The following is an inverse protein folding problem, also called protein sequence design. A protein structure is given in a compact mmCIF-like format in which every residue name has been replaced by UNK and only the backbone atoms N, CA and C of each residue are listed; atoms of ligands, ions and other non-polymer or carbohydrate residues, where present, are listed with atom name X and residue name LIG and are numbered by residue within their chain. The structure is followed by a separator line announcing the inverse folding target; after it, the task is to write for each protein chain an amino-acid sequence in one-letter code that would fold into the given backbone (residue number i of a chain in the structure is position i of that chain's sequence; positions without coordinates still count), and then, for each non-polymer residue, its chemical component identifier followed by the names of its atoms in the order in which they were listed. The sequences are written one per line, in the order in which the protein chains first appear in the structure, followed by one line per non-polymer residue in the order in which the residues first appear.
data_IF_559955851511
#
_entry.id   IF_559955851511
#
_cell.length_a   1.000
_cell.length_b   1.000
_cell.length_c   1.000
_cell.angle_alpha   90.00
_cell.angle_beta   90.00
_cell.angle_gamma   90.00
#
_symmetry.space_group_name_H-M   'P 1'
#
loop_
_entity.id
_entity.type
_entity.pdbx_description
1 polymer ?
#
# COMPACT_ATOMS: atom_id res chain seq x y z
N UNK A 1 9.26 8.17 11.09
CA UNK A 1 9.97 7.57 12.38
C UNK A 1 11.26 7.36 11.85
N UNK A 2 12.05 8.25 13.06
CA UNK A 2 13.15 9.24 13.27
C UNK A 2 14.40 8.07 13.56
N UNK A 3 13.84 7.04 14.30
CA UNK A 3 14.90 6.17 15.14
C UNK A 3 15.17 4.95 14.34
N UNK A 4 16.21 4.86 14.10
CA UNK A 4 16.77 3.62 13.11
C UNK A 4 16.16 1.90 14.06
N UNK A 5 16.11 1.96 15.30
CA UNK A 5 16.28 1.07 16.29
C UNK A 5 14.53 0.50 15.97
N UNK A 6 14.06 1.15 15.62
CA UNK A 6 12.56 1.24 15.70
C UNK A 6 12.31 0.49 13.92
N UNK A 7 13.37 0.81 12.63
CA UNK A 7 13.06 -0.04 11.45
C UNK A 7 13.11 -0.98 11.08
N UNK A 8 12.06 -1.42 10.39
CA UNK A 8 12.00 -3.31 10.20
C UNK A 8 12.72 -3.30 8.83
N UNK A 9 13.66 -3.87 8.83
CA UNK A 9 14.05 -4.25 7.29
C UNK A 9 14.29 -5.59 6.67
N UNK A 10 13.56 -6.77 7.57
CA UNK A 10 13.69 -7.56 7.40
C UNK A 10 11.95 -8.06 5.98
N UNK A 11 12.34 -8.69 5.10
CA UNK A 11 11.14 -8.39 4.11
C UNK A 11 9.83 -9.66 4.59
N UNK A 12 10.16 -10.48 5.13
CA UNK A 12 9.32 -11.46 6.19
C UNK A 12 8.00 -10.59 6.84
N UNK A 13 8.95 -9.88 8.09
CA UNK A 13 7.70 -8.43 8.40
C UNK A 13 7.74 -7.80 7.74
N UNK A 14 7.88 -7.05 6.62
CA UNK A 14 7.46 -6.36 5.91
C UNK A 14 6.18 -6.85 5.19
N UNK A 15 6.26 -8.37 4.70
CA UNK A 15 5.12 -9.05 4.58
C UNK A 15 4.03 -8.51 5.59
N UNK A 16 4.32 -9.58 6.41
CA UNK A 16 3.29 -9.41 7.25
C UNK A 16 2.31 -8.33 7.49
N UNK A 17 3.14 -7.21 7.42
CA UNK A 17 2.53 -5.93 8.11
C UNK A 17 1.57 -5.84 6.18
N UNK A 18 2.02 -5.60 5.40
CA UNK A 18 1.10 -5.83 4.07
C UNK A 18 0.15 -6.66 4.15
N UNK A 19 0.15 -8.10 4.27
CA UNK A 19 -0.99 -8.62 4.63
C UNK A 19 -1.76 -8.59 5.37
N UNK A 20 -1.67 -7.82 6.75
CA UNK A 20 -2.52 -7.47 7.49
C UNK A 20 -3.02 -6.55 7.63
N UNK A 21 -2.47 -5.24 6.42
CA UNK A 21 -3.72 -4.14 5.94
C UNK A 21 -4.58 -4.29 4.63
N UNK A 22 -5.36 -3.30 4.67
CA UNK A 22 -6.31 -3.22 3.39
C UNK A 22 -6.65 -2.12 3.00
N UNK A 23 -5.59 -1.12 3.51
CA UNK A 23 -5.78 0.49 2.73
C UNK A 23 -4.08 0.67 2.37
N UNK A 24 -4.12 0.82 1.17
CA UNK A 24 -2.60 1.89 1.02
C UNK A 24 -2.52 3.16 0.60
N UNK A 25 -2.21 4.03 1.05
CA UNK A 25 -1.99 5.37 0.71
C UNK A 25 -0.78 5.60 -0.34
N UNK A 26 -0.97 5.88 -1.66
CA UNK A 26 -1.02 6.07 -2.82
C UNK A 26 -0.28 7.37 -3.23
N UNK A 27 1.04 8.07 -2.81
CA UNK A 27 1.72 9.10 -3.33
C UNK A 27 1.65 9.14 -5.00
N UNK A 28 1.34 10.39 -5.30
CA UNK A 28 1.50 10.46 -6.85
C UNK A 28 1.67 12.14 -6.67
N UNK A 29 2.67 12.90 -7.92
CA UNK A 29 3.04 13.81 -7.82
C UNK A 29 2.04 14.52 -9.34
N UNK A 30 1.51 15.65 -8.90
CA UNK A 30 0.07 16.46 -9.80
C UNK A 30 1.49 17.76 -10.33
N UNK A 31 1.90 17.56 -11.19
CA UNK A 31 2.66 19.07 -11.70
C UNK A 31 3.54 19.45 -10.51
N UNK A 32 4.31 19.23 -9.62
CA UNK A 32 5.19 18.75 -8.31
C UNK A 32 4.26 19.68 -7.02
N UNK A 33 2.88 19.04 -7.51
CA UNK A 33 2.14 19.01 -5.93
C UNK A 33 1.95 17.40 -6.07
N UNK A 34 2.02 16.81 -4.56
CA UNK A 34 1.90 16.25 -3.45
C UNK A 34 0.16 15.62 -3.61
N UNK A 35 0.30 14.17 -4.61
CA UNK A 35 -1.48 13.98 -4.52
C UNK A 35 -1.55 12.66 -4.23
N UNK A 36 -2.53 12.68 -2.86
CA UNK A 36 -2.69 11.36 -1.89
C UNK A 36 -3.72 10.61 -1.72
N UNK A 37 -3.94 8.81 -2.34
CA UNK A 37 -5.33 8.78 -2.71
C UNK A 37 -4.91 7.30 -1.68
N UNK A 38 -6.51 7.12 -1.03
CA UNK A 38 -6.29 5.76 -0.24
C UNK A 38 -6.91 4.63 -0.86
N UNK A 39 -6.22 3.67 -1.16
CA UNK A 39 -6.32 2.71 -2.14
C UNK A 39 -6.40 1.33 -1.51
N UNK A 40 -7.50 0.16 -1.87
CA UNK A 40 -7.84 -0.73 -1.51
C UNK A 40 -6.82 -1.89 -2.53
N UNK A 41 -6.14 -2.58 -2.40
CA UNK A 41 -4.80 -3.40 -3.13
C UNK A 41 -4.82 -4.67 -2.89
N UNK A 42 -4.11 -5.55 -4.23
CA UNK A 42 -3.87 -7.14 -3.49
C UNK A 42 -2.42 -7.00 -3.91
N UNK A 43 -1.23 -7.57 -3.77
CA UNK A 43 -0.44 -7.68 -3.80
C UNK A 43 0.61 -8.94 -3.89
N UNK A 44 1.37 -9.25 -4.64
CA UNK A 44 2.26 -10.56 -4.72
C UNK A 44 3.97 -10.23 -4.52
N UNK A 45 4.52 -10.79 -4.16
CA UNK A 45 6.13 -10.88 -4.00
C UNK A 45 6.58 -12.02 -4.70
N UNK A 46 7.49 -12.04 -6.03
CA UNK A 46 7.88 -12.99 -6.48
C UNK A 46 9.13 -12.66 -6.82
N UNK A 47 9.91 -13.80 -6.76
CA UNK A 47 11.76 -13.32 -7.07
C UNK A 47 11.93 -12.07 -6.57
N UNK A 48 11.97 -11.97 -5.44
CA UNK A 48 12.51 -10.15 -4.68
C UNK A 48 11.52 -9.59 -5.39
N UNK A 49 10.69 -8.88 -5.91
CA UNK A 49 9.80 -8.14 -6.61
C UNK A 49 8.63 -7.91 -5.72
N UNK A 50 8.03 -7.08 -5.17
CA UNK A 50 6.93 -7.06 -4.48
C UNK A 50 5.92 -6.31 -5.38
N UNK A 51 4.90 -6.10 -5.99
CA UNK A 51 4.10 -5.87 -6.32
C UNK A 51 2.99 -5.14 -5.69
N UNK A 52 2.12 -4.25 -6.51
CA UNK A 52 1.00 -4.04 -5.87
C UNK A 52 -0.13 -3.75 -6.65
N UNK A 53 -1.55 -4.52 -6.78
CA UNK A 53 -2.16 -4.35 -7.89
C UNK A 53 -3.60 -3.51 -7.20
N UNK A 54 -3.54 -1.87 -7.44
CA UNK A 54 -4.52 -1.50 -7.58
C UNK A 54 -5.56 -1.47 -8.20
N UNK A 55 -7.04 -0.91 -7.90
CA UNK A 55 -8.43 -1.34 -8.78
C UNK A 55 -9.01 0.23 -8.39
N UNK A 56 -9.44 0.79 -9.66
CA UNK A 56 -10.16 2.24 -9.73
C UNK A 56 -10.36 2.15 -11.28
N UNK A 57 -10.90 3.33 -11.95
CA UNK A 57 -11.80 3.67 -12.73
C UNK A 57 -10.91 3.48 -14.30
N UNK A 58 -11.14 3.18 -14.99
CA UNK A 58 -10.29 3.23 -16.08
C UNK A 58 -9.62 4.48 -16.57
N UNK A 59 -10.99 5.58 -16.00
CA UNK A 59 -10.60 7.03 -16.22
C UNK A 59 -10.51 7.61 -15.49
N UNK A 60 -9.74 9.01 -14.84
CA UNK A 60 -9.82 9.87 -13.77
C UNK A 60 -9.08 10.82 -13.54
N UNK A 61 -9.27 11.69 -12.82
CA UNK A 61 -7.48 12.39 -12.51
C UNK A 61 -6.22 11.44 -12.47
N UNK A 62 -6.61 10.66 -11.21
CA UNK A 62 -5.01 10.02 -10.51
C UNK A 62 -4.84 9.29 -12.02
N UNK A 63 -5.64 8.78 -12.81
CA UNK A 63 -4.67 8.36 -14.12
C UNK A 63 -3.87 9.12 -14.88
N UNK A 64 -4.25 10.35 -15.22
CA UNK A 64 -4.06 11.35 -16.10
C UNK A 64 -2.95 11.85 -15.18
N UNK A 65 -2.62 12.36 -14.00
CA UNK A 65 -1.67 12.14 -13.06
C UNK A 65 -0.34 11.06 -13.56
N UNK A 66 -0.54 9.75 -13.17
CA UNK A 66 -0.06 8.92 -13.42
C UNK A 66 0.49 8.49 -14.80
N UNK A 67 -0.49 9.24 -15.85
CA UNK A 67 0.62 9.10 -17.33
C UNK A 67 1.39 9.82 -17.00
N UNK A 68 1.39 10.79 -16.40
CA UNK A 68 2.37 12.08 -17.25
C UNK A 68 3.61 11.94 -16.09
N UNK A 69 3.52 11.22 -14.78
CA UNK A 69 4.52 11.38 -13.98
C UNK A 69 4.15 9.73 -13.54
N UNK A 70 4.72 8.46 -13.85
CA UNK A 70 4.85 7.49 -13.38
C UNK A 70 5.31 6.99 -11.70
N UNK A 71 5.94 7.80 -11.44
CA UNK A 71 6.56 7.78 -10.33
C UNK A 71 5.44 7.89 -8.91
N UNK A 72 5.82 6.91 -8.02
CA UNK A 72 5.06 6.53 -7.10
C UNK A 72 5.44 6.80 -5.81
N UNK A 73 5.29 7.18 -4.22
CA UNK A 73 5.66 6.50 -2.96
C UNK A 73 3.42 6.12 -2.47
N UNK A 74 4.14 5.04 -1.90
CA UNK A 74 3.51 4.35 -0.46
C UNK A 74 3.46 4.14 0.61
N UNK A 75 2.41 4.25 1.15
CA UNK A 75 2.30 4.08 2.94
C UNK A 75 0.87 3.41 3.06
N UNK A 76 1.55 2.07 3.59
CA UNK A 76 0.61 1.32 4.41
C UNK A 76 0.97 1.30 6.05
N UNK A 77 -0.15 1.52 7.00
CA UNK A 77 0.25 1.11 8.39
C UNK A 77 -1.11 -0.13 9.06
N UNK A 78 -0.90 -0.51 10.14
CA UNK A 78 -1.72 -1.91 10.71
C UNK A 78 -1.25 -1.45 12.09
N UNK A 79 -2.28 -1.94 13.11
CA UNK A 79 -2.38 -2.11 14.38
C UNK A 79 -2.28 -1.10 14.96
N UNK A 80 -3.33 0.13 14.75
CA UNK A 80 -3.42 0.93 15.07
C UNK A 80 -4.46 1.18 16.08
N UNK A 81 -3.59 0.55 17.54
CA UNK A 81 -4.13 0.30 18.79
C UNK A 81 -4.05 1.58 19.85
N UNK A 82 -4.57 2.00 20.22
CA UNK A 82 -4.52 3.15 21.13
C UNK A 82 -4.57 2.15 22.21
N UNK A 83 -3.36 2.91 23.29
CA UNK A 83 -3.15 2.50 24.32
C UNK A 83 -3.06 3.40 25.26
N UNK A 84 -3.79 3.37 26.71
CA UNK A 84 -3.45 4.13 27.77
C UNK A 84 -2.50 3.98 28.81
N UNK A 85 -2.09 4.92 29.07
CA UNK A 85 -0.78 5.08 30.39
C UNK A 85 -1.65 5.53 31.54
N UNK A 86 -0.80 5.67 32.85
CA UNK A 86 -1.45 5.75 33.74
C UNK A 86 -1.09 7.30 33.96
N UNK A 87 -0.63 7.86 32.87
CA UNK A 87 -0.95 9.59 32.99
C UNK A 87 -1.20 9.93 31.38
N UNK A 88 -1.35 11.42 31.34
CA UNK A 88 -1.76 11.63 30.24
C UNK A 88 -0.37 11.45 29.19
N UNK A 89 0.69 11.38 29.58
CA UNK A 89 2.26 11.77 28.77
C UNK A 89 2.15 9.99 28.20
N UNK A 90 1.65 9.01 28.72
CA UNK A 90 1.67 7.46 28.37
C UNK A 90 0.61 7.57 27.60
N UNK A 91 -0.72 7.85 26.94
CA UNK A 91 -1.28 7.77 26.06
C UNK A 91 -0.68 7.64 24.72
N UNK A 92 -1.01 6.96 24.01
CA UNK A 92 -0.56 6.89 22.03
C UNK A 92 -1.14 6.22 21.42
N UNK A 93 -0.64 5.24 20.20
CA UNK A 93 -1.16 4.47 19.22
C UNK A 93 0.12 3.33 19.01
N UNK A 94 -0.32 2.19 19.36
CA UNK A 94 0.50 1.21 18.60
C UNK A 94 0.65 0.90 17.02
N UNK A 95 1.65 1.27 16.35
CA UNK A 95 1.27 0.95 15.08
C UNK A 95 2.75 0.71 14.50
N UNK A 96 2.08 -0.45 13.03
CA UNK A 96 3.29 -0.55 12.17
C UNK A 96 2.97 0.23 10.77
N UNK A 97 4.19 0.58 10.46
CA UNK A 97 4.08 1.06 8.85
C UNK A 97 5.20 0.45 7.98
N UNK A 98 5.00 0.42 6.61
CA UNK A 98 5.52 0.46 5.91
C UNK A 98 5.27 1.36 4.29
N UNK A 99 6.65 1.94 3.99
CA UNK A 99 6.84 3.39 2.95
C UNK A 99 7.17 2.79 1.95
N UNK A 100 7.33 2.98 0.71
CA UNK A 100 8.22 2.43 -0.21
C UNK A 100 7.80 3.30 -1.62
N UNK A 101 8.86 3.80 -2.80
CA UNK A 101 8.62 4.00 -3.91
C UNK A 101 8.47 3.26 -5.13
N UNK A 102 7.91 3.46 -6.33
CA UNK A 102 7.91 2.76 -6.99
C UNK A 102 7.53 3.56 -8.46
N UNK A 103 6.89 2.63 -9.82
CA UNK A 103 6.38 2.94 -10.77
C UNK A 103 5.62 2.58 -11.02
N UNK A 104 4.48 2.99 -11.46
CA UNK A 104 2.81 3.08 -11.37
C UNK A 104 2.84 2.66 -12.95
N UNK A 105 1.91 1.79 -13.62
CA UNK A 105 1.69 1.62 -14.64
C UNK A 105 0.34 0.68 -14.70
N UNK A 106 -0.20 1.43 -16.00
CA UNK A 106 -1.87 1.09 -15.81
C UNK A 106 -1.58 -0.51 -16.55
N UNK A 107 -2.38 -1.93 -16.08
CA UNK A 107 -2.63 -3.05 -16.53
C UNK A 107 -3.47 -3.02 -17.63
N UNK A 108 -2.81 -3.38 -18.84
CA UNK A 108 -4.06 -3.38 -20.09
C UNK A 108 -4.35 -4.95 -20.36
N UNK A 109 -3.34 -6.29 -19.73
CA UNK A 109 -3.32 -7.29 -20.31
C UNK A 109 -4.23 -8.41 -19.73
N UNK A 110 -5.18 -9.05 -20.53
CA UNK A 110 -6.41 -9.93 -19.78
C UNK A 110 -6.38 -10.77 -18.79
N UNK A 111 -5.15 -11.46 -18.93
CA UNK A 111 -4.91 -12.23 -17.72
C UNK A 111 -3.98 -11.62 -16.66
N UNK A 112 -3.30 -10.30 -16.54
CA UNK A 112 -2.70 -10.04 -15.31
C UNK A 112 -3.65 -9.16 -14.62
N UNK A 113 -4.77 -8.66 -15.90
CA UNK A 113 -6.15 -8.31 -14.46
C UNK A 113 -6.71 -9.54 -13.97
N UNK A 114 -7.31 -10.37 -14.65
CA UNK A 114 -7.54 -11.08 -13.67
C UNK A 114 -6.62 -11.92 -12.37
N UNK A 115 -5.62 -12.02 -12.68
CA UNK A 115 -4.48 -12.02 -11.85
C UNK A 115 -4.46 -10.75 -10.72
N UNK A 116 -4.50 -10.38 -10.97
CA UNK A 116 -4.72 -8.91 -10.03
C UNK A 116 -6.41 -8.40 -8.94
N UNK A 117 -6.95 -8.53 -9.92
CA UNK A 117 -8.03 -9.18 -9.40
C UNK A 117 -8.39 -10.07 -8.24
N UNK A 118 -7.97 -10.76 -8.67
CA UNK A 118 -8.17 -11.99 -7.69
C UNK A 118 -7.22 -11.94 -6.51
N UNK A 119 -6.13 -11.40 -6.45
CA UNK A 119 -5.41 -10.63 -5.44
C UNK A 119 -5.93 -9.84 -4.65
N UNK A 120 -6.24 -8.79 -5.25
CA UNK A 120 -7.26 -7.88 -4.35
C UNK A 120 -8.18 -7.68 -3.62
N UNK A 121 -9.33 -9.06 -4.35
CA UNK A 121 -10.22 -9.96 -4.00
C UNK A 121 -9.53 -10.71 -2.55
N UNK A 122 -8.64 -11.21 -2.91
CA UNK A 122 -8.07 -12.01 -1.47
C UNK A 122 -7.62 -11.16 -0.18
N UNK A 123 -6.70 -10.37 -0.47
CA UNK A 123 -6.64 -9.62 -0.07
C UNK A 123 -7.63 -8.44 0.98
N UNK A 124 -8.62 -8.45 -0.09
CA UNK A 124 -9.86 -7.73 1.02
C UNK A 124 -10.93 -8.99 1.78
N UNK A 125 -11.14 -9.27 1.26
CA UNK A 125 -12.02 -10.44 2.20
C UNK A 125 -11.35 -11.99 2.28
N UNK A 126 -10.05 -12.09 2.09
CA UNK A 126 -9.42 -13.38 2.65
C UNK A 126 -10.03 -14.49 2.12
N UNK A 127 -11.15 -14.73 1.02
CA UNK A 127 -10.98 -15.18 0.14
C UNK A 127 -10.23 -15.96 -1.00
N UNK A 128 -10.16 -16.83 -1.33
CA UNK A 128 -9.80 -17.27 -2.60
C UNK A 128 -10.17 -17.23 -4.27
N UNK A 129 -10.40 -16.36 -4.73
CA UNK A 129 -11.12 -16.43 -6.13
C UNK A 129 -10.49 -16.86 -7.06
N UNK A 130 -9.79 -17.79 -7.96
CA UNK A 130 -9.12 -18.48 -8.95
C UNK A 130 -10.16 -18.51 -9.75
#
# INVERSE_FOLDING_TARGET
MTRREREVTDIHDILDIINKTKILHLGLSDEGWPYVVPMNYGYEYVDGKLTFYLHGATKGYKFDVLEKNPKVSFALETDLIPFEGKVACQYGMAYQSVMGRGYGTLVTDVEEKEKALSLLMKQQTGKDFS
#
